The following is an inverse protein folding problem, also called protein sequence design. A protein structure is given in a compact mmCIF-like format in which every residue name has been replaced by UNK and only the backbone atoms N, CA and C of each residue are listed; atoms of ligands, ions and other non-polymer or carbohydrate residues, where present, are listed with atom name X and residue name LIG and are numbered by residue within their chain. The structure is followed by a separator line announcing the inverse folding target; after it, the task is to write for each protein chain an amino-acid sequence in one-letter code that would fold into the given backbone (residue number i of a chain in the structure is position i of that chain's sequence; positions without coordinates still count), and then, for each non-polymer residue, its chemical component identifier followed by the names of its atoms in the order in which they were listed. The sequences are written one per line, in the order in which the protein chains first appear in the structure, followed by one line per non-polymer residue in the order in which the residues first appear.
data_IF_552608250629
#
_entry.id   IF_552608250629
#
_cell.length_a   1.000
_cell.length_b   1.000
_cell.length_c   1.000
_cell.angle_alpha   90.00
_cell.angle_beta   90.00
_cell.angle_gamma   90.00
#
_symmetry.space_group_name_H-M   'P 1'
#
loop_
_entity.id
_entity.type
_entity.pdbx_description
1 polymer ?
#
# COMPACT_ATOMS: atom_id res chain seq x y z
N UNK A 1 53.14 1.17 30.56
CA UNK A 1 53.18 -0.22 29.74
C UNK A 1 51.88 -0.20 29.53
N UNK A 2 51.57 -0.77 27.99
CA UNK A 2 50.37 -0.88 27.21
C UNK A 2 49.90 -2.33 27.36
N UNK A 3 48.70 -2.90 28.04
CA UNK A 3 48.07 -4.22 28.27
C UNK A 3 47.24 -4.40 26.70
N UNK A 4 47.18 -5.29 26.27
CA UNK A 4 46.73 -5.86 24.80
C UNK A 4 45.60 -7.11 25.93
N UNK A 5 44.20 -6.78 25.98
CA UNK A 5 43.04 -7.46 26.54
C UNK A 5 42.31 -7.77 25.18
N UNK A 6 42.38 -9.05 25.38
CA UNK A 6 41.83 -10.08 24.45
C UNK A 6 40.16 -10.18 25.43
N UNK A 7 38.88 -10.21 24.84
CA UNK A 7 37.65 -10.02 25.84
C UNK A 7 36.69 -11.59 24.99
N UNK A 8 36.82 -12.27 26.00
CA UNK A 8 35.68 -13.62 25.73
C UNK A 8 34.74 -13.39 26.67
N UNK A 9 33.40 -13.26 26.43
CA UNK A 9 32.72 -12.98 27.88
C UNK A 9 31.82 -13.87 27.97
N UNK A 10 31.67 -15.36 27.38
CA UNK A 10 31.07 -16.18 27.85
C UNK A 10 32.19 -17.67 28.03
N UNK A 11 33.44 -17.58 28.08
CA UNK A 11 34.47 -18.56 28.45
C UNK A 11 34.46 -19.41 27.61
N UNK A 12 33.95 -18.87 26.28
CA UNK A 12 34.19 -20.21 24.96
C UNK A 12 36.13 -20.62 24.88
N UNK A 13 36.83 -20.16 25.64
CA UNK A 13 38.37 -20.69 25.54
C UNK A 13 37.97 -21.53 26.91
N UNK A 14 37.81 -20.95 27.94
CA UNK A 14 37.94 -22.17 29.18
C UNK A 14 37.02 -23.24 28.61
N UNK A 15 36.28 -23.11 28.02
CA UNK A 15 34.79 -24.16 27.93
C UNK A 15 35.20 -25.15 27.08
N UNK A 16 35.73 -24.71 25.91
CA UNK A 16 36.24 -25.66 24.78
C UNK A 16 37.48 -26.08 24.90
N UNK A 17 38.68 -25.53 25.52
CA UNK A 17 39.71 -25.97 25.33
C UNK A 17 39.88 -26.50 27.16
N UNK A 18 39.28 -26.18 27.93
CA UNK A 18 40.32 -26.36 29.56
C UNK A 18 41.15 -25.55 29.71
N UNK A 19 41.42 -24.53 28.98
CA UNK A 19 42.39 -23.24 29.55
C UNK A 19 42.04 -22.78 31.14
N UNK A 20 42.63 -22.36 31.27
CA UNK A 20 42.85 -21.64 32.48
C UNK A 20 43.08 -20.41 32.42
N UNK A 21 41.98 -19.41 32.67
CA UNK A 21 41.76 -17.90 32.14
C UNK A 21 41.67 -17.38 33.88
N UNK A 22 42.71 -15.91 33.98
CA UNK A 22 42.90 -14.92 32.92
C UNK A 22 44.30 -16.04 32.39
N UNK A 23 44.39 -15.79 30.88
CA UNK A 23 45.75 -16.32 29.88
C UNK A 23 46.58 -15.47 29.99
N UNK A 24 47.73 -15.15 30.46
CA UNK A 24 48.93 -14.07 30.20
C UNK A 24 50.23 -14.01 29.79
N UNK A 25 50.56 -13.79 28.97
CA UNK A 25 51.62 -13.83 27.85
C UNK A 25 51.38 -14.29 26.60
N UNK A 26 52.21 -13.84 25.71
CA UNK A 26 52.87 -13.73 24.10
C UNK A 26 52.35 -15.75 24.19
N UNK A 27 52.98 -16.45 24.78
CA UNK A 27 53.39 -17.71 24.62
C UNK A 27 52.07 -18.20 24.92
N UNK A 28 51.79 -18.31 26.27
CA UNK A 28 50.40 -18.51 26.56
C UNK A 28 49.19 -18.14 25.51
N UNK A 29 49.34 -17.34 25.71
CA UNK A 29 47.85 -16.80 24.65
C UNK A 29 47.93 -17.16 23.12
N UNK A 30 49.01 -17.82 22.54
CA UNK A 30 48.72 -18.59 21.45
C UNK A 30 48.77 -19.57 21.56
N UNK A 31 49.18 -20.16 22.35
CA UNK A 31 48.71 -21.83 22.80
C UNK A 31 47.08 -21.87 23.10
N UNK A 32 46.82 -20.90 23.83
CA UNK A 32 45.03 -21.23 24.08
C UNK A 32 44.23 -20.40 22.68
N UNK A 33 45.18 -19.26 22.02
CA UNK A 33 44.38 -19.43 20.43
C UNK A 33 44.30 -20.61 19.69
N UNK A 34 45.45 -21.35 19.36
CA UNK A 34 45.29 -22.35 18.09
C UNK A 34 44.81 -23.94 19.27
N UNK A 35 44.44 -23.85 20.24
CA UNK A 35 43.89 -24.87 20.73
C UNK A 35 42.10 -24.80 20.60
N UNK A 36 41.92 -23.37 20.61
CA UNK A 36 40.78 -23.23 20.48
C UNK A 36 40.34 -23.20 19.18
N UNK A 37 41.13 -22.52 18.07
CA UNK A 37 40.82 -22.75 16.67
C UNK A 37 40.59 -24.15 15.99
N UNK A 38 41.48 -25.08 17.12
CA UNK A 38 41.15 -26.32 16.82
C UNK A 38 40.08 -27.19 17.34
N UNK A 39 39.82 -26.47 18.45
CA UNK A 39 38.23 -27.30 18.84
C UNK A 39 36.90 -26.89 17.83
N UNK A 40 36.95 -25.68 17.98
CA UNK A 40 35.76 -25.10 17.22
C UNK A 40 36.81 -23.42 16.25
N UNK A 41 36.85 -24.07 15.14
CA UNK A 41 37.26 -23.45 14.15
C UNK A 41 36.14 -22.25 13.50
N UNK A 42 34.61 -22.00 13.57
CA UNK A 42 33.86 -20.99 13.21
C UNK A 42 33.82 -20.22 14.56
N UNK A 43 34.37 -20.14 15.75
CA UNK A 43 34.49 -19.13 16.68
C UNK A 43 34.97 -17.82 16.05
N UNK A 44 34.01 -16.26 16.62
CA UNK A 44 34.70 -15.54 16.70
C UNK A 44 36.26 -15.17 17.04
N UNK A 45 35.95 -15.84 18.41
CA UNK A 45 36.85 -15.32 19.65
C UNK A 45 38.31 -15.41 18.87
N UNK A 46 38.13 -16.81 18.28
CA UNK A 46 39.72 -16.97 17.40
C UNK A 46 40.39 -16.21 17.67
N UNK A 47 39.82 -15.25 16.39
CA UNK A 47 40.13 -14.08 15.67
C UNK A 47 40.17 -13.06 16.60
N UNK A 48 39.65 -12.84 17.93
CA UNK A 48 40.08 -12.07 18.63
C UNK A 48 41.63 -11.74 19.33
N UNK A 49 41.81 -13.30 20.04
CA UNK A 49 42.63 -13.70 20.56
C UNK A 49 44.14 -13.53 19.34
N UNK A 50 43.58 -13.70 18.21
CA UNK A 50 44.85 -13.73 17.23
C UNK A 50 45.24 -12.39 16.77
N UNK A 51 44.33 -11.22 16.84
CA UNK A 51 44.26 -9.69 16.83
C UNK A 51 45.09 -9.41 17.59
N UNK A 52 44.86 -10.00 19.43
CA UNK A 52 45.44 -9.28 20.21
C UNK A 52 47.04 -9.66 19.99
N UNK A 53 47.54 -10.62 19.33
CA UNK A 53 49.01 -11.60 19.56
C UNK A 53 49.72 -10.66 18.07
N UNK A 54 48.81 -10.06 16.82
CA UNK A 54 48.75 -9.06 15.95
C UNK A 54 49.52 -7.83 16.13
N UNK A 55 48.22 -7.33 17.39
CA UNK A 55 48.77 -6.23 17.97
C UNK A 55 49.98 -5.91 19.19
N UNK A 56 49.95 -6.95 19.69
CA UNK A 56 51.20 -7.33 20.47
C UNK A 56 52.51 -7.18 19.86
N UNK A 57 52.59 -8.17 18.53
CA UNK A 57 54.09 -8.34 18.06
C UNK A 57 53.83 -7.09 17.40
N UNK A 58 53.45 -6.36 16.60
CA UNK A 58 53.63 -4.82 16.11
C UNK A 58 53.97 -3.72 17.02
N UNK A 59 53.44 -3.60 18.03
CA UNK A 59 54.30 -3.11 19.11
C UNK A 59 55.22 -3.33 20.00
N UNK A 60 55.81 -4.70 20.23
CA UNK A 60 56.79 -4.98 20.70
C UNK A 60 57.61 -4.95 19.46
N UNK A 61 57.69 -5.23 18.49
CA UNK A 61 58.44 -4.58 17.08
C UNK A 61 59.02 -3.00 17.24
N UNK A 62 58.04 -2.41 18.01
CA UNK A 62 58.47 -0.91 18.11
C UNK A 62 59.10 -1.22 19.53
N UNK A 63 59.67 -1.85 19.97
CA UNK A 63 60.17 -1.48 21.56
C UNK A 63 59.11 -0.90 22.27
N UNK A 64 58.05 -1.16 22.22
CA UNK A 64 57.21 -0.12 23.13
C UNK A 64 56.48 -1.51 24.20
N UNK A 65 56.67 -1.37 25.74
CA UNK A 65 56.89 -1.98 26.82
C UNK A 65 55.09 -2.41 26.78
N UNK A 66 54.65 -3.72 26.13
CA UNK A 66 53.42 -4.41 26.00
C UNK A 66 53.55 -5.46 26.71
N UNK A 67 52.38 -6.34 27.06
CA UNK A 67 51.34 -7.31 27.37
C UNK A 67 50.52 -7.77 26.95
N UNK A 68 50.22 -9.26 26.85
CA UNK A 68 48.88 -9.37 25.92
C UNK A 68 48.16 -10.30 27.17
N UNK A 69 46.80 -10.21 27.43
CA UNK A 69 46.51 -11.13 28.26
C UNK A 69 44.74 -11.53 27.38
N UNK A 70 44.48 -12.50 27.98
CA UNK A 70 43.23 -12.61 27.53
C UNK A 70 42.15 -13.22 29.27
N UNK A 71 40.80 -12.04 29.13
CA UNK A 71 40.34 -12.23 30.09
C UNK A 71 39.30 -13.04 29.42
N UNK A 72 38.36 -14.05 30.77
CA UNK A 72 36.86 -14.52 29.82
C UNK A 72 36.10 -14.10 30.93
N UNK A 73 34.51 -14.60 30.69
CA UNK A 73 33.67 -14.22 31.77
C UNK A 73 32.59 -15.46 32.22
N UNK A 74 31.66 -15.92 32.09
CA UNK A 74 30.82 -17.12 32.15
C UNK A 74 29.54 -16.70 31.75
N UNK A 75 29.17 -18.36 31.43
CA UNK A 75 27.67 -18.35 30.82
C UNK A 75 26.27 -18.32 31.69
N UNK A 76 26.53 -17.89 33.52
CA UNK A 76 25.30 -17.85 33.68
C UNK A 76 24.53 -16.65 33.60
N UNK A 77 24.68 -15.95 33.89
CA UNK A 77 24.22 -14.33 34.06
C UNK A 77 25.19 -12.87 33.31
N UNK A 78 24.47 -12.05 33.10
CA UNK A 78 25.37 -10.80 32.82
C UNK A 78 26.10 -10.14 33.51
N UNK A 79 25.41 -9.97 34.35
CA UNK A 79 26.40 -9.60 35.79
C UNK A 79 27.27 -10.48 36.66
N UNK A 80 26.86 -11.82 36.47
CA UNK A 80 28.01 -12.56 36.77
C UNK A 80 29.17 -12.71 36.07
N UNK A 81 28.98 -12.48 34.38
CA UNK A 81 30.04 -12.48 33.59
C UNK A 81 31.36 -11.55 33.49
N UNK A 82 30.37 -10.37 34.15
CA UNK A 82 31.03 -9.06 34.15
C UNK A 82 31.53 -8.75 35.37
N UNK A 83 31.59 -9.22 36.48
CA UNK A 83 32.18 -9.32 37.83
C UNK A 83 33.27 -10.35 37.50
N UNK A 84 33.02 -11.61 36.70
CA UNK A 84 34.23 -12.82 36.72
C UNK A 84 35.24 -12.14 35.93
N UNK A 85 35.48 -11.69 34.82
CA UNK A 85 35.94 -10.41 33.48
C UNK A 85 36.47 -9.14 34.64
N UNK A 86 36.08 -8.76 35.77
CA UNK A 86 36.70 -7.72 36.57
C UNK A 86 37.79 -8.28 37.06
N UNK A 87 37.14 -9.62 37.83
CA UNK A 87 38.29 -10.33 38.87
C UNK A 87 39.39 -10.54 38.10
N UNK A 88 38.98 -11.37 36.91
CA UNK A 88 40.25 -11.71 35.83
C UNK A 88 41.31 -10.63 35.59
N UNK A 89 40.65 -9.69 35.28
CA UNK A 89 41.45 -7.94 35.20
C UNK A 89 42.12 -8.20 36.15
N UNK A 90 41.74 -7.76 37.69
CA UNK A 90 42.40 -7.86 38.50
C UNK A 90 43.60 -8.61 38.40
N UNK A 91 43.78 -9.97 38.36
CA UNK A 91 44.60 -11.09 38.50
C UNK A 91 45.42 -10.52 37.55
N UNK A 92 44.94 -9.99 36.04
CA UNK A 92 46.09 -9.90 35.18
C UNK A 92 46.53 -8.87 35.78
N UNK A 93 46.63 -7.62 36.15
CA UNK A 93 46.70 -6.34 37.05
C UNK A 93 48.33 -6.84 37.95
N UNK A 94 47.35 -7.51 39.09
CA UNK A 94 48.35 -8.37 40.11
C UNK A 94 49.56 -9.39 39.40
N UNK A 95 49.57 -9.50 38.42
CA UNK A 95 50.72 -10.43 37.61
C UNK A 95 52.11 -9.67 37.31
N UNK A 96 51.39 -8.27 36.39
CA UNK A 96 52.12 -7.51 35.73
C UNK A 96 53.47 -6.93 36.83
N UNK A 97 54.27 -7.02 36.89
CA UNK A 97 55.67 -6.25 37.19
C UNK A 97 56.04 -5.18 36.87
N UNK A 98 55.66 -3.90 36.76
CA UNK A 98 55.98 -2.84 36.38
C UNK A 98 55.67 -1.62 36.93
N UNK A 99 57.13 -0.64 36.71
CA UNK A 99 56.73 0.42 37.96
C UNK A 99 56.39 1.93 36.98
N UNK A 100 55.56 1.63 35.75
CA UNK A 100 54.59 2.14 34.93
C UNK A 100 53.51 2.00 35.02
N UNK A 101 52.27 3.41 34.74
CA UNK A 101 51.14 3.32 34.83
C UNK A 101 50.65 2.17 33.61
N UNK A 102 49.86 1.56 33.95
CA UNK A 102 49.42 0.63 32.66
C UNK A 102 47.99 1.39 32.20
N UNK A 103 47.94 1.12 30.85
CA UNK A 103 46.54 1.69 30.26
C UNK A 103 46.35 0.01 28.86
N UNK A 104 45.23 0.28 28.71
CA UNK A 104 44.85 -0.86 27.86
C UNK A 104 44.18 -0.68 26.84
N UNK A 105 44.48 -1.76 25.68
CA UNK A 105 43.71 -1.63 24.26
C UNK A 105 42.95 -3.03 24.32
N UNK A 106 41.74 -2.75 24.53
CA UNK A 106 40.83 -3.29 24.34
C UNK A 106 40.38 -4.12 22.69
N UNK A 107 40.19 -5.59 22.80
CA UNK A 107 39.78 -6.25 21.79
C UNK A 107 38.67 -7.45 21.68
N UNK A 108 37.72 -7.09 20.83
CA UNK A 108 36.59 -8.04 21.08
C UNK A 108 36.10 -7.87 19.83
N UNK A 109 34.90 -8.74 19.37
CA UNK A 109 34.12 -9.46 18.18
C UNK A 109 32.81 -8.54 18.34
N UNK A 110 32.16 -8.12 19.03
CA UNK A 110 30.84 -7.84 19.24
C UNK A 110 30.23 -6.74 20.07
N UNK A 111 29.38 -6.08 20.20
CA UNK A 111 28.44 -5.43 20.99
C UNK A 111 28.14 -6.33 22.47
N UNK A 112 28.17 -7.41 22.30
CA UNK A 112 28.27 -8.33 23.55
C UNK A 112 29.13 -7.89 24.29
N UNK A 113 30.29 -8.53 24.00
CA UNK A 113 31.62 -8.13 24.87
C UNK A 113 32.13 -6.43 25.04
N UNK A 114 30.96 -5.88 24.19
CA UNK A 114 31.34 -4.17 24.88
C UNK A 114 30.81 -3.43 26.44
N UNK A 115 29.75 -4.70 26.93
CA UNK A 115 29.61 -4.48 27.69
C UNK A 115 30.13 -4.70 29.08
N UNK A 116 31.39 -4.91 28.71
CA UNK A 116 32.29 -5.01 30.06
C UNK A 116 33.50 -4.06 29.65
N UNK A 117 33.19 -3.46 28.84
CA UNK A 117 34.45 -1.69 28.88
C UNK A 117 33.92 -1.13 30.12
N UNK A 118 33.01 -0.91 30.79
CA UNK A 118 32.94 0.40 31.92
C UNK A 118 33.54 -0.65 33.10
N UNK A 119 33.44 -2.17 33.28
CA UNK A 119 33.90 -2.61 34.27
C UNK A 119 35.28 -3.02 34.33
N UNK A 120 36.05 -2.63 33.09
CA UNK A 120 37.39 -3.15 33.18
C UNK A 120 37.75 -1.21 32.82
N UNK A 121 37.17 -0.28 32.51
CA UNK A 121 37.89 1.17 32.86
C UNK A 121 37.45 1.53 34.49
N UNK A 122 36.86 1.02 34.89
CA UNK A 122 37.27 1.40 36.32
C UNK A 122 38.04 0.72 37.48
N UNK A 123 39.01 -0.73 36.44
CA UNK A 123 40.74 -0.62 37.17
C UNK A 123 41.45 -0.61 36.34
N UNK A 124 41.75 -0.18 35.17
CA UNK A 124 42.57 0.25 34.02
C UNK A 124 42.46 1.21 33.14
N UNK A 125 42.78 2.24 32.98
CA UNK A 125 42.16 3.01 31.84
C UNK A 125 42.72 2.58 30.35
N UNK A 126 41.71 2.93 29.48
CA UNK A 126 40.96 2.41 28.28
C UNK A 126 41.87 3.62 27.24
N UNK A 127 43.12 3.52 26.42
CA UNK A 127 43.34 3.72 25.32
C UNK A 127 42.60 3.56 23.86
N UNK A 128 42.05 2.55 23.76
CA UNK A 128 41.05 2.25 22.77
C UNK A 128 40.79 0.77 22.98
N UNK A 129 39.60 1.03 21.95
CA UNK A 129 38.82 -0.59 21.93
C UNK A 129 39.01 -0.91 19.92
N UNK A 130 39.46 -2.24 19.91
CA UNK A 130 39.37 -2.80 18.17
C UNK A 130 38.41 -3.85 18.64
N UNK A 131 37.46 -3.67 17.60
CA UNK A 131 36.25 -4.37 17.10
C UNK A 131 36.94 -5.27 15.63
N UNK A 132 37.18 -6.86 16.12
CA UNK A 132 37.52 -7.65 15.00
C UNK A 132 35.74 -8.15 14.17
N UNK A 133 36.02 -8.28 13.12
CA UNK A 133 34.56 -7.83 12.20
C UNK A 133 35.60 -9.45 11.52
N UNK A 134 34.83 -10.51 11.60
CA UNK A 134 35.12 -11.60 10.14
C UNK A 134 34.27 -11.43 9.15
N UNK A 135 35.01 -11.40 7.72
CA UNK A 135 33.78 -11.01 6.50
C UNK A 135 33.91 -12.57 5.98
N UNK A 136 32.65 -13.38 6.15
CA UNK A 136 32.35 -14.26 5.63
C UNK A 136 31.75 -14.26 4.41
N UNK A 137 32.18 -14.62 3.26
CA UNK A 137 32.06 -14.90 1.89
C UNK A 137 30.38 -15.95 1.46
N UNK A 138 29.40 -16.28 2.00
CA UNK A 138 28.21 -17.08 1.99
C UNK A 138 27.26 -16.40 0.32
N UNK A 139 28.44 -17.15 -0.80
CA UNK A 139 28.34 -16.04 -1.86
C UNK A 139 27.27 -16.48 -3.11
N UNK A 140 26.70 -18.03 -3.26
CA UNK A 140 25.80 -17.92 -4.55
C UNK A 140 24.64 -18.80 -4.62
N UNK A 141 24.15 -19.53 -3.16
CA UNK A 141 23.02 -20.28 -3.42
C UNK A 141 21.98 -19.51 -2.45
N UNK A 142 22.43 -18.40 -1.72
CA UNK A 142 21.54 -17.60 -0.54
C UNK A 142 20.99 -16.54 -1.89
N UNK A 143 21.48 -16.10 -2.65
CA UNK A 143 21.53 -15.25 -3.76
C UNK A 143 20.57 -15.97 -5.00
N UNK A 144 20.78 -17.45 -5.65
CA UNK A 144 19.66 -17.94 -6.25
C UNK A 144 18.31 -17.92 -5.32
N UNK A 145 18.25 -18.23 -4.37
CA UNK A 145 17.11 -18.38 -3.05
C UNK A 145 16.25 -16.96 -3.12
N UNK A 146 17.51 -15.72 -2.90
CA UNK A 146 16.49 -14.67 -3.08
C UNK A 146 15.85 -14.33 -4.18
N UNK A 147 16.84 -14.45 -5.14
CA UNK A 147 16.16 -14.40 -6.81
C UNK A 147 15.09 -15.04 -6.92
N UNK A 148 15.22 -16.52 -6.53
CA UNK A 148 13.77 -16.76 -6.90
C UNK A 148 12.70 -16.79 -6.35
N UNK A 149 12.93 -16.21 -4.62
CA UNK A 149 11.73 -15.97 -3.83
C UNK A 149 11.26 -14.35 -4.30
N UNK A 150 11.63 -13.76 -4.48
CA UNK A 150 11.68 -11.95 -5.61
C UNK A 150 11.01 -12.66 -6.98
N UNK A 151 11.24 -13.16 -7.58
CA UNK A 151 10.48 -13.89 -8.82
C UNK A 151 8.99 -14.43 -8.88
N UNK A 152 9.26 -15.58 -7.28
CA UNK A 152 8.17 -15.97 -7.07
C UNK A 152 6.68 -15.43 -6.41
N UNK A 153 6.94 -14.16 -6.42
CA UNK A 153 6.56 -13.45 -5.52
C UNK A 153 5.19 -12.67 -6.10
N UNK A 154 3.88 -12.42 -6.22
CA UNK A 154 2.82 -12.61 -7.35
C UNK A 154 3.73 -10.62 -7.27
N UNK A 155 3.22 -10.23 -5.95
CA UNK A 155 3.24 -8.48 -5.54
C UNK A 155 4.54 -8.03 -6.56
N UNK A 156 5.76 -9.13 -6.33
CA UNK A 156 6.73 -8.19 -6.88
C UNK A 156 7.50 -8.97 -7.88
N UNK A 157 7.03 -9.85 -8.29
CA UNK A 157 7.10 -10.31 -9.82
C UNK A 157 6.42 -9.29 -10.18
N UNK A 158 5.39 -8.65 -10.60
CA UNK A 158 4.76 -7.28 -11.25
C UNK A 158 5.80 -6.41 -11.32
N UNK A 159 6.03 -6.04 -10.19
CA UNK A 159 6.67 -4.56 -9.72
C UNK A 159 8.11 -4.85 -10.98
N UNK A 160 8.72 -5.48 -10.64
CA UNK A 160 10.32 -5.78 -10.93
C UNK A 160 10.28 -6.30 -12.82
N UNK A 161 9.59 -7.55 -13.17
CA UNK A 161 9.62 -8.06 -14.58
C UNK A 161 8.51 -6.88 -15.10
N UNK A 162 7.49 -6.42 -15.25
CA UNK A 162 7.12 -5.42 -15.86
C UNK A 162 7.90 -4.33 -16.79
N UNK A 163 8.45 -3.64 -16.26
CA UNK A 163 9.11 -2.70 -16.49
C UNK A 163 10.37 -2.99 -17.31
N UNK A 164 11.24 -4.09 -16.60
CA UNK A 164 12.38 -4.71 -16.93
C UNK A 164 11.86 -5.43 -19.13
N UNK A 165 10.91 -5.82 -18.76
CA UNK A 165 10.00 -6.74 -19.73
C UNK A 165 9.85 -5.65 -21.28
N UNK A 166 9.22 -4.72 -20.68
CA UNK A 166 8.63 -3.29 -21.39
C UNK A 166 10.26 -2.60 -21.75
N UNK A 167 11.10 -2.06 -20.96
CA UNK A 167 12.50 -2.03 -21.29
C UNK A 167 13.03 -3.13 -22.62
N UNK A 168 13.41 -4.42 -22.28
CA UNK A 168 13.61 -5.05 -23.19
C UNK A 168 13.19 -5.38 -24.70
N UNK A 169 11.86 -4.68 -24.50
CA UNK A 169 11.09 -4.62 -25.63
C UNK A 169 11.28 -3.49 -26.40
N UNK A 170 11.95 -2.56 -25.90
CA UNK A 170 12.21 -1.36 -26.56
C UNK A 170 12.53 -1.64 -27.88
N UNK A 171 14.05 -2.11 -27.60
CA UNK A 171 14.48 -2.16 -29.15
C UNK A 171 14.32 -3.30 -30.39
N UNK A 172 13.61 -4.17 -29.59
CA UNK A 172 13.17 -5.18 -30.68
C UNK A 172 11.87 -4.35 -31.47
N UNK A 173 11.05 -3.37 -30.39
CA UNK A 173 9.69 -2.58 -31.42
C UNK A 173 10.70 -1.50 -31.94
N UNK A 174 11.68 -0.87 -31.56
CA UNK A 174 12.08 0.18 -32.51
C UNK A 174 12.84 -0.37 -33.99
N UNK A 175 13.34 -1.87 -33.87
CA UNK A 175 13.44 -2.04 -35.27
C UNK A 175 12.49 -2.80 -35.72
N UNK A 176 11.43 -3.12 -35.20
CA UNK A 176 9.53 -2.85 -36.12
C UNK A 176 9.17 -2.07 -36.31
N UNK A 177 9.56 -0.72 -35.42
CA UNK A 177 9.43 0.38 -36.33
C UNK A 177 9.88 1.09 -37.37
N UNK A 178 11.08 0.97 -37.42
CA UNK A 178 11.98 1.47 -38.36
C UNK A 178 11.49 0.36 -39.72
N UNK A 179 11.46 -0.74 -39.84
CA UNK A 179 10.98 -1.43 -40.85
C UNK A 179 9.61 -0.81 -41.14
N UNK A 180 8.76 -0.54 -40.51
CA UNK A 180 7.29 -0.33 -40.74
C UNK A 180 7.51 1.75 -40.97
N UNK A 181 8.92 1.78 -41.17
CA UNK A 181 8.84 3.93 -41.46
C UNK A 181 8.35 4.79 -39.91
N UNK A 182 7.80 3.84 -39.29
CA UNK A 182 7.45 4.89 -38.39
C UNK A 182 8.23 4.71 -36.88
N UNK A 183 10.04 4.97 -36.69
CA UNK A 183 10.54 4.41 -35.42
C UNK A 183 9.84 5.26 -34.28
N UNK A 184 9.69 6.81 -34.66
CA UNK A 184 9.16 7.63 -33.25
C UNK A 184 7.83 7.11 -32.74
N UNK A 185 7.23 6.70 -33.90
CA UNK A 185 5.82 6.45 -33.51
C UNK A 185 6.26 4.75 -31.73
N UNK A 186 6.69 3.74 -32.51
CA UNK A 186 7.10 3.00 -31.47
C UNK A 186 7.64 3.24 -30.41
N UNK A 187 8.71 3.71 -30.62
CA UNK A 187 8.92 4.40 -29.29
C UNK A 187 8.18 5.35 -28.07
N UNK A 188 7.74 6.59 -28.89
CA UNK A 188 7.38 7.09 -28.41
C UNK A 188 5.78 6.43 -27.47
N UNK A 189 4.95 5.62 -28.35
CA UNK A 189 4.46 4.74 -27.46
C UNK A 189 4.78 3.66 -26.30
N UNK A 190 5.62 2.97 -26.68
CA UNK A 190 6.64 1.82 -25.69
C UNK A 190 7.35 2.73 -24.57
N UNK A 191 7.61 3.94 -24.73
CA UNK A 191 7.88 4.93 -23.67
C UNK A 191 7.31 5.37 -22.70
N UNK A 192 6.19 5.81 -23.56
CA UNK A 192 4.75 6.16 -23.21
C UNK A 192 3.42 5.19 -21.88
N UNK A 193 3.85 3.45 -22.46
CA UNK A 193 3.79 2.69 -21.81
C UNK A 193 4.73 2.58 -20.41
N UNK A 194 5.84 2.67 -21.09
CA UNK A 194 6.73 2.71 -19.39
C UNK A 194 6.30 3.46 -18.28
N UNK A 195 5.86 4.60 -18.86
CA UNK A 195 6.20 5.84 -17.99
C UNK A 195 4.64 5.80 -17.32
N UNK A 196 3.79 5.55 -18.28
CA UNK A 196 2.28 5.47 -17.29
C UNK A 196 2.19 4.07 -16.78
N UNK A 197 2.54 2.75 -16.88
CA UNK A 197 2.97 1.83 -15.77
C UNK A 197 3.81 2.40 -14.49
N UNK A 198 4.78 3.04 -14.72
CA UNK A 198 5.61 3.88 -13.75
C UNK A 198 4.62 4.71 -12.51
N UNK A 199 3.86 5.48 -13.41
CA UNK A 199 3.03 6.36 -12.77
C UNK A 199 2.60 5.75 -12.25
N UNK A 200 1.83 4.78 -12.73
CA UNK A 200 0.30 4.14 -12.03
C UNK A 200 0.72 3.29 -10.56
N UNK A 201 2.22 2.39 -10.99
CA UNK A 201 2.67 2.07 -9.71
C UNK A 201 3.01 2.73 -8.89
N UNK A 202 3.65 3.69 -8.77
CA UNK A 202 4.37 5.18 -7.94
C UNK A 202 2.84 5.57 -7.26
N UNK A 203 1.53 5.79 -7.87
CA UNK A 203 0.83 6.47 -7.55
C UNK A 203 -0.21 5.16 -6.83
N UNK A 204 0.39 3.63 -7.06
CA UNK A 204 -0.59 2.39 -6.15
C UNK A 204 -2.03 2.38 -6.50
N UNK A 205 -2.29 2.95 -7.74
CA UNK A 205 -3.62 2.77 -8.65
C UNK A 205 -4.20 1.21 -8.58
N UNK A 206 -3.54 0.44 -8.55
CA UNK A 206 -3.29 -1.07 -9.18
C UNK A 206 -4.34 -1.30 -7.66
N UNK A 207 -3.93 -1.28 -6.27
CA UNK A 207 -4.66 -1.53 -5.28
C UNK A 207 -6.02 -0.58 -4.89
N UNK A 208 -5.66 0.81 -5.79
CA UNK A 208 -7.18 1.39 -5.40
C UNK A 208 -8.26 0.89 -6.38
N UNK A 209 -7.78 1.02 -7.75
CA UNK A 209 -8.79 -0.01 -8.30
C UNK A 209 -8.86 -1.53 -7.82
N UNK A 210 -8.46 -2.33 -7.59
CA UNK A 210 -8.95 -3.76 -6.52
C UNK A 210 -9.90 -3.49 -6.08
N UNK A 211 -9.60 -2.59 -5.10
CA UNK A 211 -10.48 -1.94 -3.97
C UNK A 211 -11.84 -1.46 -4.43
N UNK A 212 -11.30 -0.52 -5.36
CA UNK A 212 -12.81 0.29 -6.47
C UNK A 212 -13.49 -0.70 -6.79
N UNK A 213 -13.40 -1.62 -7.67
CA UNK A 213 -13.72 -2.60 -8.54
C UNK A 213 -14.20 -4.07 -6.98
N UNK A 214 -13.68 -4.38 -6.09
CA UNK A 214 -14.34 -5.02 -5.40
C UNK A 214 -15.87 -4.26 -4.14
N UNK A 215 -15.27 -2.80 -4.27
CA UNK A 215 -16.60 -2.66 -3.81
C UNK A 215 -17.57 -2.41 -4.25
N UNK A 216 -17.69 -2.00 -5.91
CA UNK A 216 -18.67 -1.50 -6.70
C UNK A 216 -19.53 -3.34 -7.11
N UNK A 217 -18.15 -4.26 -6.69
CA UNK A 217 -18.74 -6.11 -7.26
C UNK A 217 -19.55 -6.17 -5.50
N UNK A 218 -19.21 -5.74 -4.87
CA UNK A 218 -20.31 -5.58 -3.42
C UNK A 218 -21.43 -5.08 -3.05
N UNK A 219 -21.26 -3.67 -4.12
CA UNK A 219 -22.93 -2.82 -4.18
C UNK A 219 -23.74 -3.45 -5.31
N UNK A 220 -23.07 -4.23 -6.34
CA UNK A 220 -23.86 -4.94 -7.29
C UNK A 220 -24.13 -6.26 -6.90
N UNK A 221 -23.42 -7.17 -6.00
CA UNK A 221 -24.01 -8.21 -5.25
C UNK A 221 -25.01 -7.63 -3.82
N UNK A 222 -25.11 -6.87 -3.69
CA UNK A 222 -26.11 -6.22 -2.92
C UNK A 222 -27.81 -6.44 -3.01
N UNK A 223 -27.83 -6.86 -4.23
CA UNK A 223 -29.19 -6.89 -5.02
C UNK A 223 -29.94 -5.70 -4.85
N UNK A 224 -29.19 -4.39 -5.03
CA UNK A 224 -29.94 -3.31 -5.51
C UNK A 224 -30.32 -3.18 -6.50
N UNK A 225 -31.83 -3.60 -6.96
CA UNK A 225 -32.22 -3.10 -8.31
C UNK A 225 -31.87 -1.97 -8.77
N UNK A 226 -31.82 -0.87 -8.12
CA UNK A 226 -31.54 1.18 -8.21
C UNK A 226 -30.17 0.39 -9.13
N UNK A 227 -29.39 0.13 -8.59
CA UNK A 227 -27.53 0.07 -9.20
C UNK A 227 -27.94 0.14 -10.95
N UNK A 228 -29.00 -1.42 -11.11
CA UNK A 228 -29.00 -1.88 -12.39
C UNK A 228 -29.96 -0.87 -12.98
N UNK A 229 -30.75 -0.11 -12.74
CA UNK A 229 -31.80 0.93 -13.00
C UNK A 229 -30.75 2.74 -13.56
N UNK A 230 -29.82 2.62 -12.85
CA UNK A 230 -28.78 3.60 -12.86
C UNK A 230 -28.18 3.74 -14.22
N UNK A 231 -27.54 1.97 -14.42
CA UNK A 231 -26.72 1.66 -15.57
C UNK A 231 -27.49 1.85 -16.69
N UNK A 232 -28.45 1.73 -16.80
CA UNK A 232 -29.28 1.82 -17.87
C UNK A 232 -29.77 3.02 -17.82
N UNK A 233 -30.56 3.56 -16.89
CA UNK A 233 -30.80 4.97 -17.23
C UNK A 233 -29.63 5.56 -17.25
N UNK A 234 -27.64 5.71 -17.07
CA UNK A 234 -27.06 6.31 -17.97
C UNK A 234 -26.86 5.88 -19.12
N UNK A 235 -27.41 5.02 -20.03
CA UNK A 235 -27.01 4.59 -21.26
C UNK A 235 -28.18 5.21 -21.80
N UNK A 236 -29.45 4.98 -21.38
CA UNK A 236 -30.46 5.98 -22.07
C UNK A 236 -30.15 7.30 -22.36
N UNK A 237 -29.51 8.24 -20.84
CA UNK A 237 -29.61 9.87 -21.23
C UNK A 237 -28.27 9.52 -22.19
N UNK A 238 -27.59 8.91 -22.83
CA UNK A 238 -26.47 9.18 -23.75
C UNK A 238 -27.47 9.03 -25.64
N UNK A 239 -28.20 7.60 -25.02
CA UNK A 239 -28.68 8.03 -26.27
C UNK A 239 -29.87 8.84 -26.56
N UNK A 240 -30.03 9.81 -25.67
CA UNK A 240 -30.85 11.00 -25.69
C UNK A 240 -30.22 12.38 -26.04
N UNK A 241 -28.94 12.12 -25.68
CA UNK A 241 -28.13 13.28 -26.07
C UNK A 241 -27.76 12.98 -27.03
N UNK A 242 -27.20 12.16 -27.84
CA UNK A 242 -27.11 11.73 -28.99
C UNK A 242 -28.50 11.89 -30.46
N UNK A 243 -29.70 11.77 -29.75
CA UNK A 243 -31.14 11.84 -30.40
C UNK A 243 -31.32 13.66 -30.86
N UNK A 244 -31.07 14.09 -29.58
CA UNK A 244 -31.05 15.81 -29.19
C UNK A 244 -30.11 16.39 -30.16
N UNK A 245 -28.96 15.85 -30.64
CA UNK A 245 -27.72 16.36 -31.42
C UNK A 245 -28.51 16.00 -32.76
N UNK A 246 -28.64 14.82 -32.96
CA UNK A 246 -29.19 14.36 -34.60
C UNK A 246 -30.51 15.56 -34.96
N UNK A 247 -31.62 15.65 -33.55
CA UNK A 247 -32.43 16.65 -34.08
C UNK A 247 -31.91 17.91 -35.03
N UNK A 248 -31.15 18.42 -33.53
CA UNK A 248 -30.29 19.74 -34.12
C UNK A 248 -30.13 19.79 -35.62
N UNK A 249 -29.31 18.45 -35.68
CA UNK A 249 -28.85 18.71 -37.20
C UNK A 249 -29.46 18.75 -38.52
N UNK A 250 -30.95 17.74 -38.24
CA UNK A 250 -31.83 17.75 -38.90
C UNK A 250 -32.48 19.29 -39.36
N UNK A 251 -32.74 19.76 -38.15
CA UNK A 251 -33.47 21.25 -37.75
C UNK A 251 -32.66 22.15 -38.89
N UNK A 252 -31.79 22.04 -38.46
CA UNK A 252 -30.09 22.90 -39.40
C UNK A 252 -30.02 22.47 -40.54
N UNK A 253 -30.29 21.27 -40.91
CA UNK A 253 -30.41 21.03 -42.63
C UNK A 253 -31.42 21.81 -43.46
N UNK A 254 -32.76 21.82 -42.95
CA UNK A 254 -34.02 22.10 -42.85
C UNK A 254 -34.37 23.94 -43.14
N UNK A 255 -33.61 24.43 -42.30
CA UNK A 255 -33.27 25.86 -42.19
C UNK A 255 -32.76 27.07 -43.04
N UNK A 256 -32.89 27.55 -44.24
CA UNK A 256 -32.41 28.69 -44.29
C UNK A 256 -31.83 29.59 -43.74
N UNK A 257 -30.90 29.52 -43.22
CA UNK A 257 -30.28 30.93 -42.51
C UNK A 257 -29.91 30.25 -40.77
N UNK A 258 -29.72 31.46 -39.29
CA UNK A 258 -28.95 30.99 -38.70
C UNK A 258 -30.48 30.59 -37.24
N UNK A 259 -30.03 29.57 -37.21
CA UNK A 259 -30.94 28.50 -36.10
C UNK A 259 -30.79 29.45 -34.71
N UNK A 260 -31.93 30.40 -34.75
CA UNK A 260 -32.12 30.97 -32.70
C UNK A 260 -32.11 30.49 -31.85
N UNK A 261 -31.71 30.82 -31.03
CA UNK A 261 -31.13 30.21 -29.46
C UNK A 261 -32.44 29.34 -28.81
N UNK A 262 -33.88 29.74 -29.34
CA UNK A 262 -34.72 29.17 -28.68
C UNK A 262 -34.97 27.55 -30.06
N UNK A 263 -34.76 27.82 -31.01
CA UNK A 263 -35.16 26.47 -32.05
C UNK A 263 -34.24 25.48 -31.65
N UNK A 264 -32.80 26.21 -31.20
CA UNK A 264 -31.71 24.60 -30.74
C UNK A 264 -31.83 24.26 -29.72
N UNK A 265 -32.67 24.81 -28.36
CA UNK A 265 -33.04 24.60 -27.27
C UNK A 265 -34.18 23.56 -27.33
N UNK A 266 -35.15 23.75 -28.40
CA UNK A 266 -36.41 23.23 -28.67
C UNK A 266 -36.01 21.20 -29.00
N UNK A 267 -34.50 22.11 -30.21
CA UNK A 267 -34.24 20.66 -31.03
C UNK A 267 -33.84 19.38 -30.39
N UNK A 268 -32.36 20.02 -29.30
CA UNK A 268 -32.26 19.04 -28.39
C UNK A 268 -33.09 18.66 -27.34
N UNK A 269 -33.87 19.23 -27.05
CA UNK A 269 -35.26 18.39 -25.70
C UNK A 269 -36.02 17.92 -26.56
N UNK A 270 -36.46 18.04 -27.73
CA UNK A 270 -37.52 17.24 -28.60
C UNK A 270 -37.07 16.22 -29.00
N UNK A 271 -35.81 16.29 -29.41
CA UNK A 271 -34.81 14.45 -29.70
C UNK A 271 -34.58 13.92 -28.53
N UNK A 272 -34.66 14.53 -27.40
CA UNK A 272 -33.92 13.91 -26.22
C UNK A 272 -34.78 13.20 -24.98
N UNK A 273 -36.11 14.31 -25.58
CA UNK A 273 -37.23 13.83 -23.77
C UNK A 273 -37.67 12.49 -23.60
N UNK A 274 -37.99 12.12 -24.57
CA UNK A 274 -38.06 10.70 -25.09
C UNK A 274 -36.97 9.29 -24.22
N UNK A 275 -35.71 9.28 -24.40
CA UNK A 275 -34.83 8.83 -23.60
C UNK A 275 -34.84 9.50 -22.84
N UNK A 276 -34.89 10.41 -22.10
CA UNK A 276 -34.64 11.12 -20.67
C UNK A 276 -35.81 10.51 -19.67
N UNK A 277 -36.93 10.61 -20.52
CA UNK A 277 -38.03 10.51 -19.80
C UNK A 277 -37.95 9.18 -19.40
N UNK A 278 -37.57 7.79 -20.25
CA UNK A 278 -37.19 6.31 -20.24
C UNK A 278 -36.17 5.98 -18.94
N UNK A 279 -35.35 7.06 -19.01
CA UNK A 279 -34.05 7.04 -17.94
C UNK A 279 -34.61 7.30 -16.87
N UNK A 280 -35.45 8.03 -16.65
CA UNK A 280 -35.93 8.80 -15.27
C UNK A 280 -37.34 7.80 -14.64
N UNK A 281 -37.99 7.35 -15.70
CA UNK A 281 -38.75 6.41 -15.50
C UNK A 281 -38.02 4.55 -15.10
N UNK A 282 -37.26 4.21 -15.35
CA UNK A 282 -36.55 3.68 -15.41
C UNK A 282 -35.55 3.20 -13.72
N UNK A 283 -35.48 4.63 -13.78
CA UNK A 283 -34.59 5.19 -12.45
C UNK A 283 -35.77 4.96 -11.27
N UNK A 284 -37.13 5.67 -11.42
CA UNK A 284 -37.97 5.46 -10.40
C UNK A 284 -38.43 4.11 -10.60
N UNK A 285 -38.87 3.26 -11.28
CA UNK A 285 -38.95 2.18 -11.18
C UNK A 285 -37.74 0.85 -9.95
N UNK A 286 -36.55 1.52 -10.27
CA UNK A 286 -35.79 0.69 -9.51
C UNK A 286 -35.30 1.04 -8.26
N UNK A 287 -35.86 2.13 -7.90
CA UNK A 287 -35.96 2.91 -6.17
C UNK A 287 -37.19 2.39 -6.16
N UNK A 288 -38.30 2.30 -6.52
CA UNK A 288 -39.60 1.86 -6.02
C UNK A 288 -39.43 0.05 -5.53
N UNK A 289 -38.68 -0.36 -6.72
CA UNK A 289 -38.39 -2.11 -6.51
C UNK A 289 -37.17 -2.08 -5.06
N UNK A 290 -36.42 -1.15 -4.69
CA UNK A 290 -35.72 -1.23 -4.05
C UNK A 290 -36.17 -1.06 -2.40
N UNK A 291 -37.21 -0.34 -2.62
CA UNK A 291 -37.46 0.45 -1.39
C UNK A 291 -39.09 -0.65 -0.71
N UNK A 292 -39.54 -1.28 -1.79
CA UNK A 292 -40.23 -2.49 -2.00
C UNK A 292 -39.52 -3.81 -1.33
N UNK A 293 -38.35 -3.92 -1.17
CA UNK A 293 -37.95 -5.02 -1.32
C UNK A 293 -37.26 -4.55 0.21
N UNK A 294 -37.02 -3.65 0.69
CA UNK A 294 -36.50 -3.17 2.11
C UNK A 294 -37.56 -2.55 2.98
N UNK A 295 -38.96 -3.03 2.48
CA UNK A 295 -39.96 -2.92 3.77
C UNK A 295 -40.26 -1.54 3.97
N UNK A 296 -39.58 -0.64 3.01
CA UNK A 296 -39.42 0.84 3.99
C UNK A 296 -40.28 1.71 2.47
N UNK A 297 -41.16 0.99 1.71
CA UNK A 297 -41.94 2.36 0.66
C UNK A 297 -42.80 2.58 1.05
N UNK A 298 -43.17 3.92 0.84
CA UNK A 298 -44.17 4.90 1.16
C UNK A 298 -44.97 4.64 -0.48
N UNK A 299 -46.55 4.80 -0.18
CA UNK A 299 -46.98 4.63 -1.38
C UNK A 299 -47.16 5.83 -2.20
N UNK A 300 -46.49 7.25 -1.17
CA UNK A 300 -46.28 8.58 -2.18
C UNK A 300 -45.16 8.44 -3.10
N UNK A 301 -44.35 7.54 -3.19
CA UNK A 301 -43.13 7.54 -4.17
C UNK A 301 -43.36 6.94 -5.37
N UNK A 302 -44.21 5.94 -4.98
CA UNK A 302 -44.99 5.20 -6.52
C UNK A 302 -45.44 6.29 -7.74
N UNK A 303 -45.81 7.82 -7.30
CA UNK A 303 -46.03 8.83 -8.20
C UNK A 303 -45.31 9.21 -9.34
N UNK A 304 -43.86 8.91 -8.77
CA UNK A 304 -42.45 9.18 -9.39
C UNK A 304 -42.36 9.20 -10.74
N UNK A 305 -42.85 8.18 -11.36
CA UNK A 305 -42.81 7.48 -13.17
C UNK A 305 -43.71 8.65 -13.37
N UNK A 306 -44.60 8.83 -12.95
CA UNK A 306 -45.81 9.42 -13.68
C UNK A 306 -45.67 11.21 -13.41
N UNK A 307 -45.54 11.80 -12.78
CA UNK A 307 -44.28 12.64 -12.56
C UNK A 307 -43.38 12.70 -13.88
N UNK A 308 -42.52 12.22 -14.48
CA UNK A 308 -41.67 11.94 -15.03
C UNK A 308 -42.35 11.81 -16.37
N UNK A 309 -43.48 11.19 -16.76
CA UNK A 309 -43.92 10.80 -17.69
C UNK A 309 -45.09 11.99 -18.22
N UNK A 310 -45.35 13.05 -16.85
CA UNK A 310 -46.42 14.14 -16.94
C UNK A 310 -45.13 15.35 -17.75
N UNK A 311 -43.85 15.33 -17.33
CA UNK A 311 -42.94 16.17 -17.78
C UNK A 311 -42.60 15.53 -19.42
N UNK A 312 -42.60 14.56 -19.69
CA UNK A 312 -41.56 14.37 -20.90
C UNK A 312 -42.83 14.64 -21.70
N UNK A 313 -44.24 15.00 -21.75
CA UNK A 313 -45.37 14.75 -22.17
C UNK A 313 -45.67 16.43 -22.51
N UNK A 314 -45.08 17.03 -21.82
CA UNK A 314 -45.06 18.35 -21.81
C UNK A 314 -44.00 19.14 -22.35
N UNK A 315 -42.78 18.53 -21.36
CA UNK A 315 -41.95 19.15 -22.89
C UNK A 315 -41.59 18.73 -24.22
N UNK A 316 -42.00 17.76 -24.53
CA UNK A 316 -41.93 16.89 -25.98
C UNK A 316 -43.57 17.71 -26.45
N UNK A 317 -44.39 18.43 -25.89
CA UNK A 317 -45.04 19.24 -27.03
C UNK A 317 -44.89 20.76 -27.07
N UNK A 318 -44.10 20.92 -25.94
CA UNK A 318 -43.52 22.35 -25.81
C UNK A 318 -42.44 22.49 -27.11
N UNK A 319 -41.59 21.84 -26.94
CA UNK A 319 -40.47 21.53 -28.18
C UNK A 319 -41.17 21.26 -29.12
N UNK A 320 -41.91 20.50 -29.84
CA UNK A 320 -42.71 20.12 -30.70
C UNK A 320 -43.23 21.53 -31.46
N UNK A 321 -43.91 22.34 -30.33
CA UNK A 321 -44.60 23.65 -30.56
C UNK A 321 -43.48 24.75 -31.46
N UNK A 322 -42.38 24.73 -30.99
CA UNK A 322 -41.37 25.87 -30.88
C UNK A 322 -40.50 25.13 -32.78
N UNK A 323 -40.77 24.26 -32.53
CA UNK A 323 -39.97 23.51 -33.81
C UNK A 323 -41.38 23.60 -35.20
N UNK A 324 -42.52 24.15 -34.86
CA UNK A 324 -43.69 24.25 -35.98
C UNK A 324 -44.43 22.63 -36.38
N UNK A 325 -44.22 21.82 -35.53
CA UNK A 325 -44.37 20.22 -35.90
C UNK A 325 -45.89 19.92 -35.55
N UNK A 326 -46.36 20.70 -34.81
CA UNK A 326 -47.90 20.29 -33.74
C UNK A 326 -48.73 21.91 -33.67
N UNK A 327 -49.68 21.62 -34.05
CA UNK A 327 -50.48 22.87 -33.84
C UNK A 327 -51.15 22.78 -32.38
N UNK A 328 -51.79 24.71 -32.27
CA UNK A 328 -51.47 25.28 -30.51
C UNK A 328 -52.88 23.77 -29.64
N UNK A 329 -53.70 23.38 -30.80
CA UNK A 329 -54.90 21.91 -29.86
C UNK A 329 -54.04 21.13 -29.92
N UNK A 330 -53.03 20.64 -30.15
CA UNK A 330 -52.11 19.87 -30.01
C UNK A 330 -50.93 20.01 -27.97
N UNK A 331 -50.65 21.38 -28.49
CA UNK A 331 -49.77 22.03 -27.27
C UNK A 331 -50.74 21.77 -26.48
N UNK A 332 -51.87 22.33 -26.58
CA UNK A 332 -53.06 22.98 -25.16
C UNK A 332 -53.43 21.15 -24.40
N UNK A 333 -53.94 20.48 -25.37
CA UNK A 333 -54.28 18.99 -24.84
C UNK A 333 -53.20 18.53 -24.38
N UNK A 334 -52.10 18.47 -24.95
CA UNK A 334 -50.79 17.64 -23.85
C UNK A 334 -50.66 18.40 -23.00
N UNK A 335 -50.84 19.22 -22.67
CA UNK A 335 -50.55 20.44 -21.23
C UNK A 335 -51.15 19.82 -20.57
N UNK A 336 -52.20 19.82 -21.09
CA UNK A 336 -53.53 19.90 -20.19
C UNK A 336 -53.58 18.47 -19.70
N UNK A 337 -53.72 17.35 -20.52
CA UNK A 337 -53.16 16.10 -20.52
C UNK A 337 -52.21 15.65 -19.33
N UNK A 338 -50.88 16.31 -19.57
CA UNK A 338 -49.50 16.16 -18.64
C UNK A 338 -49.61 16.66 -17.42
N UNK A 339 -50.23 17.28 -16.60
CA UNK A 339 -50.62 18.09 -15.80
C UNK A 339 -51.89 17.41 -15.41
N UNK A 340 -52.53 17.79 -15.68
CA UNK A 340 -53.84 16.13 -15.26
C UNK A 340 -53.04 14.99 -15.16
N UNK A 341 -52.56 14.26 -15.68
CA UNK A 341 -51.63 13.20 -15.24
C UNK A 341 -50.86 13.36 -14.04
N UNK A 342 -50.33 14.41 -13.56
CA UNK A 342 -49.18 14.26 -12.59
C UNK A 342 -50.21 14.77 -11.23
N UNK A 343 -51.14 15.50 -11.35
CA UNK A 343 -51.69 15.87 -10.12
C UNK A 343 -52.80 14.58 -10.25
N UNK A 344 -53.48 14.03 -10.71
CA UNK A 344 -54.02 12.44 -10.56
C UNK A 344 -52.86 11.75 -9.97
N UNK A 345 -52.11 11.43 -10.35
CA UNK A 345 -51.24 11.31 -9.80
C UNK A 345 -50.68 11.09 -8.24
N UNK A 346 -50.67 12.25 -7.57
CA UNK A 346 -50.16 12.09 -6.41
C UNK A 346 -51.54 12.29 -5.87
N UNK A 347 -52.53 12.68 -6.14
CA UNK A 347 -54.24 12.35 -5.53
C UNK A 347 -54.20 11.24 -5.15
N UNK A 348 -54.08 9.78 -5.68
CA UNK A 348 -54.49 9.30 -5.95
C UNK A 348 -53.63 8.22 -5.27
N UNK A 349 -52.26 8.49 -4.88
CA UNK A 349 -51.23 7.57 -4.47
C UNK A 349 -51.52 8.60 -2.72
N UNK A 350 -51.53 9.76 -2.55
CA UNK A 350 -52.00 10.45 -1.36
C UNK A 350 -53.17 10.07 -0.31
N UNK A 351 -54.39 9.57 -1.59
CA UNK A 351 -55.50 8.93 -1.17
C UNK A 351 -55.62 6.83 -0.71
N UNK A 352 -54.21 6.72 -1.29
CA UNK A 352 -54.00 5.73 -0.87
C UNK A 352 -53.17 5.29 0.13
N UNK A 353 -51.97 5.96 0.64
CA UNK A 353 -51.33 6.08 1.86
C UNK A 353 -52.56 6.65 3.25
N UNK A 354 -53.36 7.52 3.17
CA UNK A 354 -54.63 7.87 3.94
C UNK A 354 -55.12 6.81 4.27
N UNK A 355 -55.64 5.51 3.57
CA UNK A 355 -56.40 4.76 3.58
C UNK A 355 -55.49 3.47 4.07
N UNK A 356 -54.23 3.15 4.44
CA UNK A 356 -53.56 2.11 4.23
C UNK A 356 -52.42 2.23 5.72
N UNK A 357 -52.23 3.50 5.99
CA UNK A 357 -51.69 4.40 7.15
C UNK A 357 -52.58 4.73 8.47
N UNK A 358 -53.50 3.63 9.11
CA UNK A 358 -54.43 4.12 10.18
C UNK A 358 -53.05 3.20 11.54
N UNK A 359 -53.36 4.06 12.69
CA UNK A 359 -52.15 4.04 13.79
C UNK A 359 -52.20 2.65 14.75
N UNK A 360 -51.02 1.95 14.57
CA UNK A 360 -50.67 1.39 15.39
C UNK A 360 -50.43 1.96 16.98
N UNK A 361 -51.29 2.60 17.28
CA UNK A 361 -51.17 3.25 17.94
C UNK A 361 -52.29 3.83 19.62
N UNK A 362 -53.07 2.71 19.16
CA UNK A 362 -54.17 2.75 21.04
C UNK A 362 -54.36 1.44 21.50
N UNK A 363 -53.12 1.30 22.34
CA UNK A 363 -53.21 1.04 23.75
C UNK A 363 -51.58 1.64 24.69
N UNK A 364 -52.52 3.00 25.24
CA UNK A 364 -51.74 3.39 26.71
C UNK A 364 -52.60 4.67 26.76
N UNK A 365 -54.01 4.37 27.27
CA UNK A 365 -54.19 4.97 28.24
C UNK A 365 -54.69 4.67 29.66
N UNK A 366 -53.72 4.47 31.18
CA UNK A 366 -54.66 3.92 32.02
C UNK A 366 -55.52 4.81 32.46
N UNK A 367 -56.86 3.92 32.87
CA UNK A 367 -57.90 5.16 33.12
C UNK A 367 -57.43 5.13 34.57
N UNK A 368 -56.99 6.75 35.15
CA UNK A 368 -57.59 7.14 36.24
C UNK A 368 -58.57 7.36 36.80
N UNK A 369 -58.82 7.34 37.67
CA UNK A 369 -59.65 8.08 39.01
C UNK A 369 -61.67 7.74 38.30
N UNK A 370 -62.48 7.12 39.24
CA UNK A 370 -62.84 7.49 40.53
C UNK A 370 -63.74 6.45 41.07
#
# INVERSE_FOLDING_TARGET
MLLVLCVDLDDDLGRKTGFSTPVIGREPVKEAAVALATADPEDSDVNVIFQGLHVYDDLSARDESVEVAVVTGNEEDDVSANREVGDEVDTVLASLSTSEDVTALVITDGAQDESVIPIIRSRVPIDGVRRVVVRQAQNLESMYYTIKQVLDDPETRGTVLIPLGILLLIYPLALIGSALEMPGFVLGTTSALLGLYLISRGLGLGNRLDTAVERGRRLLYAGRTTLLAYVVAAALVVLGGVHGLNELEAVRETTTGDVGALAVAAAIVYGSVQWVAAAGVTTSLGQITDEYIADTLEWRYLNAPFYVLSMAIVLHAVSAFFLDRVDVTYLATALTAGTLLGIVSTLTFAVVESRFSEPENREARPSESA
#
